data_IF_614118036062
#
_entry.id   IF_614118036062
#
_cell.length_a   1.000
_cell.length_b   1.000
_cell.length_c   1.000
_cell.angle_alpha   90.00
_cell.angle_beta   90.00
_cell.angle_gamma   90.00
#
_symmetry.space_group_name_H-M   'P 1'
#
loop_
_entity.id
_entity.type
_entity.pdbx_description
1 polymer ?
#
# COMPACT_ATOMS: atom_id res chain seq x y z
N UNK A 1 10.99 -16.78 18.19
CA UNK A 1 10.27 -16.22 18.95
C UNK A 1 11.01 -14.82 18.96
N UNK A 2 11.80 -14.47 19.64
CA UNK A 2 12.51 -13.06 19.63
C UNK A 2 12.76 -12.29 18.71
N UNK A 3 12.99 -13.16 17.44
CA UNK A 3 13.82 -12.75 16.17
C UNK A 3 12.05 -11.74 15.34
N UNK A 4 10.76 -11.96 15.58
CA UNK A 4 9.81 -11.80 14.90
C UNK A 4 9.22 -10.75 15.59
N UNK A 5 9.22 -10.82 17.49
CA UNK A 5 9.04 -9.24 17.91
C UNK A 5 9.92 -8.27 17.42
N UNK A 6 11.35 -8.43 17.31
CA UNK A 6 11.89 -7.39 16.30
C UNK A 6 11.95 -6.53 15.50
N UNK A 7 11.71 -7.50 14.49
CA UNK A 7 11.28 -7.26 13.31
C UNK A 7 9.81 -6.86 13.48
N UNK A 8 8.95 -7.12 14.18
CA UNK A 8 7.53 -6.24 14.43
C UNK A 8 7.70 -4.60 14.88
N UNK A 9 8.88 -4.51 15.91
CA UNK A 9 8.85 -3.08 16.59
C UNK A 9 9.67 -2.30 15.28
N UNK A 10 10.41 -3.70 14.49
CA UNK A 10 11.64 -2.49 13.21
C UNK A 10 10.18 -1.88 12.19
N UNK A 11 9.64 -2.44 11.97
CA UNK A 11 8.20 -2.34 10.86
C UNK A 11 7.28 -1.24 11.52
N UNK A 12 7.03 -1.18 12.77
CA UNK A 12 6.23 0.22 13.61
C UNK A 12 6.89 1.08 13.32
N UNK A 13 8.19 1.14 14.16
CA UNK A 13 9.00 2.18 13.83
C UNK A 13 9.38 2.93 12.53
N UNK A 14 9.70 1.71 11.50
CA UNK A 14 9.29 2.58 10.00
C UNK A 14 8.14 2.87 9.71
N UNK A 15 6.63 2.52 9.71
CA UNK A 15 5.82 3.11 9.48
C UNK A 15 5.52 4.71 10.40
N UNK A 16 6.08 4.74 11.96
CA UNK A 16 5.81 6.46 12.17
C UNK A 16 7.00 7.03 11.92
N UNK A 17 8.41 6.91 11.28
CA UNK A 17 8.90 7.50 10.56
C UNK A 17 9.06 7.86 9.18
N UNK A 18 8.28 6.91 8.32
CA UNK A 18 8.01 7.34 7.52
C UNK A 18 6.56 7.62 6.52
N UNK A 19 5.73 7.70 7.65
CA UNK A 19 4.14 8.18 7.59
C UNK A 19 3.48 8.54 8.63
N UNK A 20 4.28 8.95 9.89
CA UNK A 20 3.86 9.41 10.71
C UNK A 20 2.62 9.18 11.55
N UNK A 21 2.41 7.43 11.58
CA UNK A 21 1.11 6.41 12.26
C UNK A 21 2.12 5.65 13.17
N UNK A 22 1.02 6.05 14.56
CA UNK A 22 1.45 4.88 15.42
C UNK A 22 0.79 3.83 15.14
N UNK A 23 1.31 3.07 14.79
CA UNK A 23 0.67 1.50 14.64
C UNK A 23 0.95 0.56 15.75
N UNK A 24 0.28 -0.39 16.35
CA UNK A 24 0.83 -1.40 17.01
C UNK A 24 0.39 -3.11 16.50
N UNK A 25 1.27 -3.39 16.02
CA UNK A 25 0.99 -5.19 14.92
C UNK A 25 0.39 -6.14 16.36
N UNK A 26 -0.49 -6.59 15.91
CA UNK A 26 -0.95 -7.82 16.37
C UNK A 26 -0.52 -9.12 16.33
N UNK A 27 -0.70 -9.25 14.82
CA UNK A 27 -0.51 -10.39 13.86
C UNK A 27 0.44 -10.07 12.94
N UNK A 28 1.63 -10.44 12.08
CA UNK A 28 1.97 -10.64 10.81
C UNK A 28 1.17 -11.70 9.93
N UNK A 29 0.48 -11.39 8.66
CA UNK A 29 -0.04 -12.58 8.40
C UNK A 29 0.68 -12.95 6.95
N UNK A 30 1.63 -12.43 6.63
CA UNK A 30 2.77 -12.52 5.83
C UNK A 30 4.14 -11.41 5.90
N UNK A 31 4.95 -12.21 5.98
CA UNK A 31 6.19 -11.31 6.17
C UNK A 31 7.13 -11.14 4.99
N UNK A 32 7.69 -10.13 4.34
CA UNK A 32 8.72 -9.83 3.23
C UNK A 32 8.28 -10.78 1.93
N UNK A 33 7.41 -10.91 1.72
CA UNK A 33 6.93 -12.09 0.27
C UNK A 33 7.21 -11.09 -1.03
N UNK A 34 7.68 -11.61 -1.85
CA UNK A 34 8.20 -11.10 -3.19
C UNK A 34 7.01 -10.64 -3.52
N UNK A 35 6.54 -9.58 -4.78
CA UNK A 35 5.38 -9.17 -4.89
C UNK A 35 5.63 -8.64 -6.64
N UNK A 36 7.49 -8.69 -6.82
CA UNK A 36 8.32 -9.04 -8.16
C UNK A 36 9.68 -9.30 -8.02
N UNK A 37 10.56 -8.82 -8.92
CA UNK A 37 11.37 -9.05 -8.54
C UNK A 37 12.88 -8.57 -7.86
N UNK A 38 12.20 -6.96 -7.57
CA UNK A 38 12.91 -6.09 -7.05
C UNK A 38 11.90 -5.52 -5.51
N UNK A 39 10.59 -6.06 -5.32
CA UNK A 39 9.86 -5.65 -3.98
C UNK A 39 9.23 -6.64 -3.19
N UNK A 40 9.37 -6.46 -2.37
CA UNK A 40 8.39 -6.94 -1.21
C UNK A 40 7.17 -6.31 -0.93
N UNK A 41 7.05 -7.45 -0.05
CA UNK A 41 5.34 -6.85 0.76
C UNK A 41 5.29 -7.71 2.06
N UNK A 42 4.46 -7.04 3.66
CA UNK A 42 4.57 -7.95 4.38
C UNK A 42 3.27 -7.03 4.68
N UNK A 43 2.21 -7.97 5.25
CA UNK A 43 1.01 -7.75 5.50
C UNK A 43 0.52 -8.02 6.89
N UNK A 44 -0.13 -6.86 8.10
CA UNK A 44 -0.25 -7.16 8.95
C UNK A 44 -1.66 -6.69 9.78
N UNK A 45 -2.17 -7.43 10.98
CA UNK A 45 -3.09 -7.48 11.54
C UNK A 45 -2.44 -6.02 12.68
N UNK A 46 -3.50 -5.09 13.12
CA UNK A 46 -2.93 -3.81 13.97
C UNK A 46 -3.73 -4.63 15.41
N UNK A 47 -3.38 -4.05 16.74
CA UNK A 47 -4.18 -4.31 17.67
C UNK A 47 -6.01 -3.84 17.81
N UNK A 48 -6.19 -2.68 16.63
CA UNK A 48 -7.11 -2.39 16.01
C UNK A 48 -8.30 -3.23 15.22
N UNK A 49 -7.88 -4.03 14.64
CA UNK A 49 -7.70 -5.43 13.81
C UNK A 49 -8.12 -4.64 12.38
N UNK A 50 -7.84 -3.61 12.03
CA UNK A 50 -7.13 -2.85 10.94
C UNK A 50 -6.01 -3.53 9.96
N UNK A 51 -5.70 -4.01 9.01
CA UNK A 51 -5.13 -4.72 7.85
C UNK A 51 -4.40 -3.62 7.20
N UNK A 52 -2.95 -4.03 7.10
CA UNK A 52 -2.27 -3.12 6.13
C UNK A 52 -1.39 -3.87 5.33
N UNK A 53 -0.86 -3.56 4.23
CA UNK A 53 0.14 -3.95 3.76
C UNK A 53 1.03 -2.74 3.71
N UNK A 54 2.85 -3.32 3.86
CA UNK A 54 3.78 -2.72 3.57
C UNK A 54 4.45 -3.00 2.58
N UNK A 55 4.43 -1.90 1.83
CA UNK A 55 5.48 -2.43 0.55
C UNK A 55 6.70 -1.71 0.07
N UNK A 56 7.61 -2.08 0.11
CA UNK A 56 9.39 -1.97 -0.42
C UNK A 56 9.59 -2.28 -1.29
N UNK A 57 10.97 -1.12 -1.92
CA UNK A 57 11.33 -2.00 -3.15
C UNK A 57 12.81 -1.43 -3.66
N UNK A 58 13.51 -2.18 -4.15
CA UNK A 58 14.94 -1.55 -4.23
C UNK A 58 14.66 -0.64 -5.62
N UNK A 59 14.13 -0.35 -6.77
CA UNK A 59 13.32 0.51 -7.45
C UNK A 59 12.54 1.39 -7.11
N UNK A 60 12.74 2.27 -7.99
CA UNK A 60 11.34 3.67 -7.50
C UNK A 60 9.74 2.53 -7.84
N UNK A 61 9.22 3.24 -7.22
CA UNK A 61 7.74 2.43 -7.14
C UNK A 61 7.04 3.99 -7.40
N UNK A 62 5.68 3.94 -8.12
CA UNK A 62 4.64 4.89 -8.43
C UNK A 62 3.81 4.35 -7.57
N UNK A 63 2.54 5.46 -7.33
CA UNK A 63 1.28 4.76 -6.46
C UNK A 63 0.62 4.00 -7.75
N UNK A 64 0.64 4.14 -8.72
CA UNK A 64 0.22 3.09 -10.04
C UNK A 64 0.85 1.98 -9.58
N UNK A 65 1.91 1.66 -9.50
CA UNK A 65 2.80 0.31 -9.46
C UNK A 65 1.96 -0.40 -8.43
N UNK A 66 1.41 0.61 -6.85
CA UNK A 66 1.66 0.28 -5.79
C UNK A 66 0.24 -0.62 -5.81
N UNK A 67 -0.46 0.40 -6.61
CA UNK A 67 -2.55 -0.06 -6.54
C UNK A 67 -2.47 -1.78 -7.29
N UNK A 68 -1.47 -1.83 -8.33
CA UNK A 68 -1.48 -2.93 -8.72
C UNK A 68 -1.16 -4.23 -8.62
N UNK A 69 -0.22 -3.94 -7.81
CA UNK A 69 0.60 -4.62 -6.82
C UNK A 69 -0.49 -5.26 -5.80
N UNK A 70 -0.96 -3.93 -4.87
CA UNK A 70 -2.34 -4.84 -3.92
C UNK A 70 -3.36 -5.62 -4.76
N UNK A 71 -3.75 -5.33 -5.87
CA UNK A 71 -4.60 -6.28 -6.50
C UNK A 71 -4.21 -7.13 -6.66
N UNK A 72 -3.01 -7.28 -7.41
CA UNK A 72 -2.17 -8.91 -7.74
C UNK A 72 -2.16 -9.83 -6.53
N UNK A 73 -1.86 -9.25 -5.34
CA UNK A 73 -1.36 -9.82 -4.02
C UNK A 73 -3.06 -10.20 -3.64
N UNK A 74 -4.28 -10.09 -3.96
CA UNK A 74 -5.77 -10.02 -3.93
C UNK A 74 -6.24 -9.45 -3.03
N UNK A 75 -6.13 -8.03 -2.81
CA UNK A 75 -6.42 -7.00 -1.85
C UNK A 75 -7.08 -6.00 -2.44
N UNK A 76 -8.09 -5.34 -1.29
CA UNK A 76 -8.34 -3.84 -2.00
C UNK A 76 -8.00 -3.23 -1.29
N UNK A 77 -7.50 -2.08 -1.42
CA UNK A 77 -7.36 -0.56 -0.40
C UNK A 77 -8.39 -0.21 0.14
N UNK A 78 -8.22 0.57 0.82
CA UNK A 78 -8.91 1.16 1.62
C UNK A 78 -8.56 2.60 1.62
N UNK A 79 -7.61 2.67 1.78
CA UNK A 79 -6.32 4.00 1.67
C UNK A 79 -4.96 4.12 1.31
N UNK A 80 -4.69 4.88 0.61
CA UNK A 80 -2.93 4.95 0.78
C UNK A 80 -2.05 5.79 1.72
N UNK A 81 -1.76 5.42 2.63
CA UNK A 81 -1.38 6.44 3.47
C UNK A 81 -0.11 7.27 3.31
N UNK A 82 -0.58 8.34 2.71
CA UNK A 82 1.08 9.76 2.75
C UNK A 82 1.82 9.48 3.43
N UNK A 83 3.28 9.99 2.70
CA UNK A 83 4.60 9.85 3.22
C UNK A 83 4.42 11.19 3.96
N UNK A 84 5.48 11.16 4.87
CA UNK A 84 5.83 12.15 5.57
C UNK A 84 4.68 12.82 6.43
N UNK A 85 3.39 12.32 7.07
CA UNK A 85 2.52 12.99 7.32
C UNK A 85 1.81 14.10 6.35
N UNK A 86 2.17 14.14 5.31
CA UNK A 86 1.61 15.18 3.99
C UNK A 86 0.32 14.95 3.61
N UNK A 87 -0.68 14.97 4.17
CA UNK A 87 -1.94 14.61 3.41
C UNK A 87 -2.41 15.03 2.24
N UNK A 88 -1.92 15.93 1.59
CA UNK A 88 -1.96 16.07 0.58
C UNK A 88 -0.72 15.69 -0.60
N UNK A 89 -0.23 14.93 -0.14
CA UNK A 89 1.23 14.50 -0.78
C UNK A 89 1.05 14.45 -2.35
N UNK A 90 -0.34 13.31 -2.69
CA UNK A 90 -0.21 12.50 -4.02
C UNK A 90 -0.94 14.24 -4.87
N UNK A 91 -1.84 14.88 -4.11
CA UNK A 91 -2.29 16.02 -4.88
C UNK A 91 -0.80 17.15 -5.31
N UNK A 92 -0.03 17.39 -4.56
CA UNK A 92 0.88 18.30 -4.83
C UNK A 92 1.63 17.68 -5.89
N UNK A 93 2.28 16.27 -5.64
CA UNK A 93 2.58 16.30 -6.58
C UNK A 93 1.82 15.96 -7.95
N UNK A 94 0.62 15.64 -8.42
CA UNK A 94 -0.05 15.79 -9.46
C UNK A 94 0.13 17.17 -9.70
N UNK A 95 -0.18 18.57 -9.22
CA UNK A 95 -0.48 19.66 -9.53
C UNK A 95 1.33 19.84 -10.04
N UNK A 96 2.12 19.50 -9.38
CA UNK A 96 3.45 20.27 -9.75
C UNK A 96 3.90 18.84 -11.12
N UNK A 97 3.37 17.82 -11.39
CA UNK A 97 3.71 17.62 -12.73
C UNK A 97 2.87 17.83 -14.17
N UNK A 98 1.49 18.24 -13.36
CA UNK A 98 0.60 19.05 -14.65
C UNK A 98 1.15 20.40 -15.13
N UNK A 99 1.74 21.02 -14.01
CA UNK A 99 1.36 22.62 -14.21
C UNK A 99 2.99 22.62 -14.94
N UNK A 100 4.09 21.48 -15.31
CA UNK A 100 5.22 21.11 -15.44
C UNK A 100 5.15 20.38 -17.15
N UNK A 101 3.64 19.84 -17.46
CA UNK A 101 3.47 19.53 -18.71
C UNK A 101 2.40 20.88 -19.24
N UNK A 102 1.84 21.52 -18.49
CA UNK A 102 0.93 22.30 -19.52
C UNK A 102 1.03 23.97 -18.78
N UNK A 103 1.88 24.52 -18.49
CA UNK A 103 2.64 25.46 -18.18
C UNK A 103 1.40 26.87 -18.24
N UNK A 104 1.06 26.64 -19.20
CA UNK A 104 -0.44 28.17 -19.51
C UNK A 104 -1.22 27.85 -18.90
N UNK A 105 -1.55 26.80 -18.19
CA UNK A 105 -3.60 26.23 -18.36
C UNK A 105 -3.26 27.34 -16.45
N UNK A 106 -4.07 28.01 -16.12
CA UNK A 106 -4.45 28.01 -14.68
C UNK A 106 -5.21 27.97 -14.04
N UNK A 107 -5.99 27.16 -14.54
CA UNK A 107 -6.73 26.05 -13.51
C UNK A 107 -6.95 24.50 -14.02
N UNK A 108 -6.70 23.91 -12.95
CA UNK A 108 -6.94 22.57 -12.69
C UNK A 108 -8.11 21.86 -12.22
N UNK A 109 -8.84 20.72 -13.29
CA UNK A 109 -10.23 20.09 -12.56
C UNK A 109 -9.50 18.52 -11.58
N UNK A 110 -10.36 17.92 -11.16
CA UNK A 110 -9.67 17.24 -10.06
C UNK A 110 -9.58 16.01 -10.85
N UNK A 111 -10.31 15.26 -12.34
CA UNK A 111 -10.24 14.87 -13.87
C UNK A 111 -8.85 14.97 -14.08
N UNK A 112 -8.30 16.19 -14.38
CA UNK A 112 -7.04 16.91 -15.19
C UNK A 112 -5.83 15.99 -13.92
N UNK A 113 -6.20 15.82 -12.65
CA UNK A 113 -4.65 15.70 -11.50
C UNK A 113 -4.96 13.89 -11.49
N UNK A 114 -6.35 13.70 -11.83
CA UNK A 114 -6.14 11.88 -11.56
C UNK A 114 -5.31 10.83 -11.50
N UNK A 115 -4.83 11.20 -13.34
CA UNK A 115 -3.88 10.57 -13.75
C UNK A 115 -2.60 11.12 -13.60
N UNK A 116 -2.20 12.11 -13.12
CA UNK A 116 -0.85 12.74 -12.22
C UNK A 116 -0.55 12.16 -11.10
N UNK A 117 -1.53 12.01 -10.14
CA UNK A 117 -1.78 11.74 -8.77
C UNK A 117 -1.04 10.11 -8.66
N UNK A 118 -1.37 9.00 -9.60
CA UNK A 118 -0.82 7.58 -9.93
C UNK A 118 0.99 7.94 -10.33
N UNK A 119 1.30 9.00 -10.72
CA UNK A 119 3.18 9.02 -10.99
C UNK A 119 3.63 9.61 -9.99
N UNK A 120 2.95 9.69 -8.46
CA UNK A 120 3.35 10.00 -7.54
C UNK A 120 4.44 8.78 -6.92
N UNK A 121 5.82 9.29 -6.62
CA UNK A 121 6.73 8.71 -5.99
C UNK A 121 6.26 7.77 -4.77
N UNK A 122 6.23 6.45 -4.66
CA UNK A 122 5.41 6.17 -3.48
C UNK A 122 6.11 4.75 -3.11
N UNK A 123 7.67 4.72 -2.40
CA UNK A 123 8.26 3.81 -1.69
C UNK A 123 9.13 4.24 -0.61
N UNK A 124 9.02 3.80 0.65
CA UNK A 124 8.30 2.95 1.11
C UNK A 124 6.42 3.22 0.81
N UNK A 125 5.66 2.25 0.64
CA UNK A 125 4.36 2.15 0.75
C UNK A 125 3.59 1.74 1.75
N UNK A 126 2.57 2.32 2.19
CA UNK A 126 1.56 1.89 3.87
C UNK A 126 0.37 1.64 2.85
N UNK A 127 -0.57 0.86 3.28
CA UNK A 127 -1.61 0.33 2.44
C UNK A 127 -2.47 0.01 3.52
N UNK A 128 -3.83 0.83 3.64
CA UNK A 128 -4.35 0.28 4.63
C UNK A 128 -5.53 -0.65 3.55
N UNK A 129 -5.69 -1.65 4.09
CA UNK A 129 -6.60 -2.51 3.12
C UNK A 129 -8.34 -2.85 3.40
N UNK A 130 -9.07 -2.57 2.70
CA UNK A 130 -10.74 -2.91 3.15
C UNK A 130 -11.40 -4.16 2.64
N UNK A 131 -10.15 -5.10 2.21
CA UNK A 131 -10.96 -6.64 2.26
C UNK A 131 -9.70 -7.43 1.46
N UNK A 132 -9.81 -8.40 1.86
CA UNK A 132 -8.86 -9.63 1.00
C UNK A 132 -9.66 -10.08 0.40
N UNK A 133 -9.33 -10.22 -1.11
CA UNK A 133 -10.58 -11.03 -2.23
C UNK A 133 -10.61 -12.04 -2.00
N UNK A 134 -10.94 -13.27 -1.96
CA UNK A 134 -11.10 -14.79 -2.32
C UNK A 134 -10.22 -15.21 -0.83
N UNK A 135 -9.89 -15.06 0.16
CA UNK A 135 -9.55 -15.01 1.41
C UNK A 135 -8.23 -15.67 1.19
N UNK A 136 -7.44 -15.68 0.46
CA UNK A 136 -5.89 -15.35 0.27
C UNK A 136 -5.29 -14.66 -0.48
N UNK A 137 -4.11 -14.02 0.66
CA UNK A 137 -2.87 -13.32 0.09
C UNK A 137 -2.14 -14.21 -0.60
N UNK A 138 -1.85 -13.15 -2.29
CA UNK A 138 -0.95 -14.07 -2.74
C UNK A 138 0.68 -13.24 -3.35
N UNK A 139 1.51 -13.94 -3.51
CA UNK A 139 2.87 -13.34 -3.99
C UNK A 139 3.35 -13.87 -5.41
N UNK A 140 4.59 -12.91 -5.63
CA UNK A 140 4.69 -13.45 -7.05
C UNK A 140 5.95 -14.86 -6.76
N UNK A 141 5.69 -14.96 -7.87
CA UNK A 141 6.62 -16.37 -7.94
C UNK A 141 6.86 -16.67 -9.55
N UNK A 142 8.19 -16.63 -10.08
CA UNK A 142 8.61 -16.60 -11.52
C UNK A 142 8.35 -17.95 -11.89
N UNK A 143 8.58 -19.06 -11.30
CA UNK A 143 8.45 -20.50 -11.75
C UNK A 143 6.67 -21.14 -11.80
N UNK A 144 5.76 -20.00 -11.57
CA UNK A 144 4.52 -20.48 -11.87
C UNK A 144 3.97 -19.68 -12.69
N UNK A 145 3.28 -20.33 -13.29
CA UNK A 145 2.34 -20.43 -14.92
C UNK A 145 1.78 -18.98 -14.67
N UNK A 146 0.96 -18.69 -13.86
CA UNK A 146 0.19 -17.09 -13.27
C UNK A 146 1.24 -16.29 -12.72
N UNK A 147 2.30 -16.42 -12.59
CA UNK A 147 3.35 -15.70 -12.08
C UNK A 147 3.29 -15.27 -9.98
N UNK A 148 2.03 -15.42 -10.21
CA UNK A 148 1.53 -15.71 -8.60
C UNK A 148 0.98 -16.80 -7.98
N UNK A 149 1.07 -16.96 -6.76
CA UNK A 149 1.51 -18.53 -5.86
C UNK A 149 0.48 -17.74 -4.69
N UNK A 150 -1.05 -18.37 -4.02
CA UNK A 150 -0.85 -17.88 -2.48
C UNK A 150 0.13 -18.10 -1.41
N UNK A 151 0.18 -17.03 -0.97
CA UNK A 151 1.20 -17.21 -0.17
C UNK A 151 0.43 -17.36 1.50
N UNK A 152 -0.88 -16.72 1.44
CA UNK A 152 -1.55 -17.20 3.08
C UNK A 152 -2.75 -17.06 2.65
N UNK A 153 -3.79 -18.00 3.58
CA UNK A 153 -5.02 -17.86 3.38
C UNK A 153 -5.26 -17.29 5.02
N UNK A 154 -6.41 -16.01 4.23
CA UNK A 154 -6.65 -14.99 5.26
C UNK A 154 -8.23 -14.63 4.97
N UNK A 155 -8.96 -14.06 5.58
CA UNK A 155 -9.89 -13.83 4.89
C UNK A 155 -10.27 -12.36 6.05
N UNK A 156 -10.48 -10.94 5.42
CA UNK A 156 -10.77 -9.93 5.97
C UNK A 156 -11.44 -9.40 5.26
N UNK A 157 -12.61 -8.32 5.64
CA UNK A 157 -13.47 -7.56 5.36
C UNK A 157 -13.72 -6.53 6.14
N UNK A 158 -13.59 -5.16 6.02
CA UNK A 158 -13.93 -4.09 6.76
C UNK A 158 -15.31 -4.10 6.78
N UNK A 159 -15.72 -3.96 7.73
CA UNK A 159 -17.27 -3.25 8.18
C UNK A 159 -17.67 -1.85 8.19
N UNK A 160 -17.74 -1.05 7.00
CA UNK A 160 -18.15 0.56 7.10
C UNK A 160 -20.06 0.57 7.57
N UNK A 161 -19.80 1.07 8.72
CA UNK A 161 -21.32 1.22 9.22
C UNK A 161 -21.80 2.16 8.70
N UNK A 162 -21.38 2.71 7.11
CA UNK A 162 -22.45 3.36 6.11
C UNK A 162 -22.62 3.17 4.72
N UNK A 163 -23.84 1.81 5.19
CA UNK A 163 -24.47 2.10 3.41
C UNK A 163 -26.22 1.50 4.70
N UNK A 164 -26.89 2.91 5.36
CA UNK A 164 -28.03 2.82 5.81
C UNK A 164 -28.35 4.29 5.03
N UNK A 165 -28.86 4.31 4.00
CA UNK A 165 -29.83 5.36 3.17
C UNK A 165 -30.94 5.21 2.37
#
# INVERSE_FOLDING_TARGET
MESNIYDDTATEAMVKDRFGLSLDIKEVVVRSVPTSHTTQASVFVTKKNQVYALITGRAPMTLDDVRKIIRRMGMVADAYQAPKNEPNYFNRVAEDKFKAVFPGRRSTSESDLRFYRLLAPYNPALVRISEVSEGTIKQFDSTDSSSWRTAAKFAYRRINPKSKD
#
